data_IF_855322994358
#
_entry.id   IF_855322994358
#
_cell.length_a   1.000
_cell.length_b   1.000
_cell.length_c   1.000
_cell.angle_alpha   90.00
_cell.angle_beta   90.00
_cell.angle_gamma   90.00
#
_symmetry.space_group_name_H-M   'P 1'
#
loop_
_entity.id
_entity.type
_entity.pdbx_description
1 polymer ?
#
# COMPACT_ATOMS: atom_id res chain seq x y z
N UNK A 1 -69.97 0.86 63.77
CA UNK A 1 -68.85 1.71 65.03
C UNK A 1 -67.57 0.54 63.89
N UNK A 2 -66.75 2.20 64.39
CA UNK A 2 -65.48 2.13 63.65
C UNK A 2 -65.13 2.04 61.96
N UNK A 3 -64.97 3.01 61.14
CA UNK A 3 -64.93 3.47 59.71
C UNK A 3 -63.19 2.86 59.68
N UNK A 4 -62.81 2.65 59.08
CA UNK A 4 -61.44 2.30 58.24
C UNK A 4 -61.46 2.66 57.00
N UNK A 5 -60.76 3.46 56.86
CA UNK A 5 -60.43 4.41 55.47
C UNK A 5 -59.57 3.80 54.99
N UNK A 6 -59.15 2.87 53.69
CA UNK A 6 -58.12 2.67 52.94
C UNK A 6 -57.16 3.80 51.94
N UNK A 7 -56.37 4.16 52.54
CA UNK A 7 -55.38 5.04 51.51
C UNK A 7 -54.71 4.23 50.70
N UNK A 8 -54.93 4.24 49.21
CA UNK A 8 -55.10 4.11 47.92
C UNK A 8 -53.62 4.64 47.59
N UNK A 9 -52.58 3.99 47.47
CA UNK A 9 -51.27 4.56 47.15
C UNK A 9 -50.78 4.48 45.66
N UNK A 10 -51.30 5.49 44.97
CA UNK A 10 -50.65 5.27 43.15
C UNK A 10 -49.42 5.43 42.85
N UNK A 11 -48.82 4.13 43.26
CA UNK A 11 -47.02 3.64 42.57
C UNK A 11 -46.98 4.30 41.03
N UNK A 12 -46.74 5.56 40.69
CA UNK A 12 -46.52 6.05 39.42
C UNK A 12 -44.90 4.89 38.96
N UNK A 13 -45.21 4.29 37.80
CA UNK A 13 -43.90 3.55 37.52
C UNK A 13 -43.26 4.47 36.34
N UNK A 14 -42.52 5.21 36.73
CA UNK A 14 -41.64 6.06 35.44
C UNK A 14 -41.11 5.00 34.95
N UNK A 15 -41.56 4.49 33.68
CA UNK A 15 -41.04 4.03 32.20
C UNK A 15 -39.94 4.97 31.43
N UNK A 16 -38.39 4.74 32.09
CA UNK A 16 -37.47 5.67 31.41
C UNK A 16 -37.17 4.57 29.76
N UNK A 17 -37.52 5.18 29.17
CA UNK A 17 -37.30 4.54 27.39
C UNK A 17 -35.82 5.14 27.16
N UNK A 18 -35.03 4.54 27.31
CA UNK A 18 -33.59 4.18 26.70
C UNK A 18 -33.42 4.39 25.69
N UNK A 19 -33.51 5.62 24.95
CA UNK A 19 -33.16 5.64 23.21
C UNK A 19 -31.51 5.09 23.13
N UNK A 20 -31.03 3.73 23.07
CA UNK A 20 -30.39 3.18 22.64
C UNK A 20 -29.81 4.05 20.84
N UNK A 21 -29.32 5.02 20.95
CA UNK A 21 -28.10 5.70 19.71
C UNK A 21 -27.61 4.47 19.46
N UNK A 22 -27.89 3.12 18.69
CA UNK A 22 -26.31 2.28 18.21
C UNK A 22 -26.19 3.37 17.10
N UNK A 23 -25.05 4.26 17.20
CA UNK A 23 -24.67 4.68 15.82
C UNK A 23 -23.37 3.69 15.30
N UNK A 24 -24.43 2.69 14.74
CA UNK A 24 -23.04 1.56 13.73
C UNK A 24 -22.74 3.30 12.22
N UNK A 25 -21.80 3.21 12.98
CA UNK A 25 -20.84 4.28 12.05
C UNK A 25 -20.41 3.24 11.11
N UNK A 26 -21.07 2.91 10.28
CA UNK A 26 -20.72 2.66 9.03
C UNK A 26 -19.30 3.20 9.00
N UNK A 27 -18.39 2.36 8.42
CA UNK A 27 -16.84 2.65 8.21
C UNK A 27 -16.76 3.30 6.76
N UNK A 28 -16.98 4.52 6.59
CA UNK A 28 -16.71 5.36 5.15
C UNK A 28 -15.81 4.50 4.39
N UNK A 29 -15.58 3.29 3.43
CA UNK A 29 -15.37 2.95 2.22
C UNK A 29 -13.99 3.33 1.99
N UNK A 30 -13.08 3.89 2.48
CA UNK A 30 -12.19 4.68 1.90
C UNK A 30 -11.67 3.98 0.45
N UNK A 31 -12.14 4.74 -0.43
CA UNK A 31 -12.07 4.30 -2.15
C UNK A 31 -9.92 3.23 -2.10
N UNK A 32 -10.26 2.46 -2.18
CA UNK A 32 -8.98 2.00 -1.34
C UNK A 32 -7.86 2.34 -2.86
N UNK A 33 -6.51 2.70 -2.60
CA UNK A 33 -5.57 3.10 -3.10
C UNK A 33 -5.21 1.78 -4.78
N UNK A 34 -5.08 2.20 -5.58
CA UNK A 34 -4.86 1.34 -6.42
C UNK A 34 -3.64 0.68 -6.62
N UNK A 35 -2.82 1.08 -5.18
CA UNK A 35 -1.72 0.28 -5.38
C UNK A 35 -1.60 -1.04 -4.14
N UNK A 36 -2.97 -0.59 -3.42
CA UNK A 36 -3.45 -1.81 -2.48
C UNK A 36 -3.62 -3.35 -2.67
N UNK A 37 -3.41 -4.17 -2.10
CA UNK A 37 -3.55 -5.36 -2.74
C UNK A 37 -4.22 -5.91 -0.96
N UNK A 38 -5.01 -7.11 -0.91
CA UNK A 38 -4.91 -7.65 0.23
C UNK A 38 -3.46 -8.12 0.82
N UNK A 39 -3.50 -8.58 2.31
CA UNK A 39 -1.96 -8.62 2.63
C UNK A 39 -1.79 -10.33 2.05
N UNK A 40 -3.02 -11.09 2.27
CA UNK A 40 -2.88 -12.73 1.64
C UNK A 40 -2.27 -12.90 0.27
N UNK A 41 -2.31 -11.66 -0.67
CA UNK A 41 -1.95 -11.37 -2.06
C UNK A 41 -0.35 -11.36 -2.20
N UNK A 42 0.17 -10.21 -1.00
CA UNK A 42 1.33 -9.64 -1.01
C UNK A 42 2.35 -10.86 -0.47
N UNK A 43 3.35 -11.08 -1.39
CA UNK A 43 5.18 -11.77 -1.54
C UNK A 43 5.60 -10.81 -0.99
N UNK A 44 5.79 -11.24 0.18
CA UNK A 44 6.50 -10.51 1.43
C UNK A 44 8.14 -11.53 1.66
N UNK A 45 9.10 -10.77 1.20
CA UNK A 45 10.54 -11.67 1.41
C UNK A 45 11.00 -11.84 2.80
N UNK A 46 10.80 -10.51 3.49
CA UNK A 46 11.13 -10.09 4.80
C UNK A 46 11.18 -11.27 5.83
N UNK A 47 11.49 -11.18 6.63
CA UNK A 47 11.24 -11.93 7.93
C UNK A 47 11.02 -10.93 9.35
N UNK A 48 10.51 -11.65 10.29
CA UNK A 48 10.41 -10.88 12.01
C UNK A 48 9.27 -10.07 11.82
N UNK A 49 8.89 -9.47 12.81
CA UNK A 49 7.94 -8.38 13.08
C UNK A 49 7.49 -6.97 11.99
N UNK A 50 8.80 -6.75 11.50
CA UNK A 50 8.46 -5.32 10.42
C UNK A 50 8.48 -5.92 9.20
N UNK A 51 8.47 -7.77 9.00
CA UNK A 51 8.02 -7.70 7.49
C UNK A 51 7.33 -7.27 6.49
N UNK A 52 6.21 -6.56 6.83
CA UNK A 52 5.23 -5.81 6.27
C UNK A 52 5.51 -4.03 5.99
N UNK A 53 7.01 -3.87 6.63
CA UNK A 53 7.52 -2.47 6.31
C UNK A 53 8.52 -2.15 5.44
N UNK A 54 8.31 -1.34 5.16
CA UNK A 54 9.44 -1.12 4.18
C UNK A 54 10.82 -0.49 4.59
N UNK A 55 12.22 -1.27 4.92
CA UNK A 55 12.63 -1.34 5.27
C UNK A 55 13.76 0.28 5.18
N UNK A 56 13.10 1.32 4.43
CA UNK A 56 14.14 2.73 4.40
C UNK A 56 12.68 3.62 5.00
N UNK A 57 11.37 3.88 4.73
CA UNK A 57 10.28 4.59 5.02
C UNK A 57 9.49 4.29 6.27
N UNK A 58 9.28 2.30 5.86
CA UNK A 58 8.39 1.89 7.02
C UNK A 58 6.99 1.95 6.95
N UNK A 59 6.71 2.48 5.26
CA UNK A 59 5.38 1.75 4.83
C UNK A 59 5.01 1.00 4.72
N UNK A 60 3.74 0.76 4.60
CA UNK A 60 3.48 -1.07 5.07
C UNK A 60 2.94 -1.00 3.00
N UNK A 61 3.64 -2.47 3.19
CA UNK A 61 3.74 -3.22 2.23
C UNK A 61 2.69 -3.60 0.96
N UNK A 62 1.63 -4.27 1.43
CA UNK A 62 0.51 -4.55 1.16
C UNK A 62 -0.28 -3.06 0.39
N UNK A 63 -0.35 -2.34 1.59
CA UNK A 63 -0.83 -0.42 0.88
C UNK A 63 -0.16 0.09 -0.21
N UNK A 64 0.94 -0.56 -0.24
CA UNK A 64 1.55 -0.22 -1.72
C UNK A 64 2.25 -1.04 -2.67
N UNK A 65 1.61 -2.09 -2.55
CA UNK A 65 2.33 -3.54 -3.33
C UNK A 65 2.52 -3.55 -4.77
N UNK A 66 1.39 -3.08 -4.92
CA UNK A 66 2.04 -2.51 -6.98
C UNK A 66 3.13 -2.17 -7.39
N UNK A 67 3.52 -0.89 -6.21
CA UNK A 67 4.96 -0.51 -6.76
C UNK A 67 6.17 -1.08 -6.16
N UNK A 68 5.61 -2.24 -4.85
CA UNK A 68 7.01 -2.64 -4.23
C UNK A 68 8.05 -3.67 -5.09
N UNK A 69 9.33 -2.78 -4.67
CA UNK A 69 10.40 -3.92 -5.03
C UNK A 69 10.99 -4.70 -3.82
N UNK A 70 11.86 -5.45 -4.47
CA UNK A 70 12.96 -6.36 -3.25
C UNK A 70 14.52 -6.42 -3.98
N UNK A 71 15.24 -6.63 -2.98
CA UNK A 71 16.92 -6.75 -3.62
C UNK A 71 17.00 -7.76 -2.41
N UNK A 72 18.14 -8.01 -2.69
CA UNK A 72 19.05 -9.07 -1.62
C UNK A 72 20.30 -7.80 -1.36
N UNK A 73 21.36 -8.06 -0.19
CA UNK A 73 22.29 -6.93 0.22
C UNK A 73 23.62 -8.60 -0.20
N UNK A 74 24.59 -8.09 -0.71
CA UNK A 74 25.68 -8.98 -1.35
C UNK A 74 26.08 -9.86 -0.13
N UNK A 75 25.26 -9.81 0.97
CA UNK A 75 25.45 -10.66 2.58
C UNK A 75 24.10 -11.41 2.81
N UNK A 76 23.56 -11.56 1.62
CA UNK A 76 22.50 -12.24 1.18
C UNK A 76 20.55 -11.79 2.60
N UNK A 77 21.00 -10.95 2.91
CA UNK A 77 19.80 -10.07 3.18
C UNK A 77 19.03 -9.68 2.45
N UNK A 78 17.54 -10.41 2.29
CA UNK A 78 16.09 -9.70 1.83
C UNK A 78 15.68 -8.09 2.36
N UNK A 79 15.61 -7.64 1.19
CA UNK A 79 15.08 -5.99 1.58
C UNK A 79 13.89 -6.01 0.48
N UNK A 80 12.74 -5.58 1.30
CA UNK A 80 11.88 -5.05 0.84
C UNK A 80 11.51 -3.53 0.42
N UNK A 81 11.23 -2.77 -0.42
CA UNK A 81 10.58 -1.83 -0.58
C UNK A 81 9.46 -1.45 -1.02
N UNK A 82 9.08 -0.11 -0.77
CA UNK A 82 7.49 0.12 -1.45
C UNK A 82 7.35 0.74 -2.93
N UNK A 83 8.44 1.64 -2.87
CA UNK A 83 8.55 1.81 -4.17
C UNK A 83 9.79 1.62 -4.76
N UNK A 84 10.59 1.78 -6.29
CA UNK A 84 11.61 2.47 -6.63
C UNK A 84 13.10 3.25 -6.15
N UNK A 85 12.11 4.55 -5.29
CA UNK A 85 12.59 5.56 -4.86
C UNK A 85 13.40 5.63 -3.24
N UNK A 86 12.49 4.11 -2.80
CA UNK A 86 13.30 3.42 -1.16
C UNK A 86 14.82 3.32 -2.33
N UNK A 87 14.28 2.53 -2.64
CA UNK A 87 15.52 1.49 -3.40
C UNK A 87 16.59 2.17 -4.00
N UNK A 88 16.29 3.79 -4.91
CA UNK A 88 17.39 4.94 -4.96
C UNK A 88 18.01 4.94 -3.65
N UNK A 89 17.25 5.32 -2.68
CA UNK A 89 17.49 5.66 -1.61
C UNK A 89 18.50 4.67 -0.46
N UNK A 90 18.43 3.52 -0.55
CA UNK A 90 19.26 2.55 0.19
C UNK A 90 20.21 2.21 -0.79
N UNK A 91 20.64 2.45 -2.44
CA UNK A 91 21.87 1.97 -3.08
C UNK A 91 22.89 3.39 -3.22
N UNK A 92 21.91 4.56 -3.46
CA UNK A 92 22.88 5.95 -3.63
C UNK A 92 23.12 6.46 -2.44
N UNK A 93 22.33 7.01 -1.72
CA UNK A 93 22.27 7.22 -0.03
C UNK A 93 23.37 6.48 0.76
N UNK A 94 22.01 5.46 1.51
CA UNK A 94 22.91 4.42 2.62
C UNK A 94 24.07 3.49 1.94
N UNK A 95 24.37 3.58 0.78
CA UNK A 95 25.94 3.15 0.15
C UNK A 95 25.64 1.26 -0.27
N UNK A 96 23.98 0.59 0.08
CA UNK A 96 24.00 -0.52 -0.23
C UNK A 96 24.14 -0.97 -0.74
N UNK A 97 25.02 -2.19 -1.25
CA UNK A 97 25.15 -3.11 -2.22
C UNK A 97 23.89 -3.54 -2.56
N UNK A 98 23.10 -3.55 -3.35
CA UNK A 98 22.01 -4.08 -3.55
C UNK A 98 22.28 -5.21 -4.87
N UNK A 99 22.00 -6.54 -4.89
CA UNK A 99 21.48 -7.58 -6.03
C UNK A 99 20.19 -8.22 -6.18
N UNK A 100 20.04 -9.08 -7.02
CA UNK A 100 18.82 -9.95 -7.01
C UNK A 100 17.72 -9.02 -7.33
N UNK A 101 17.39 -7.56 -7.99
CA UNK A 101 16.51 -6.48 -7.83
C UNK A 101 15.46 -7.25 -8.67
N UNK A 102 13.90 -7.42 -7.74
CA UNK A 102 12.67 -7.47 -8.33
C UNK A 102 11.79 -6.48 -8.18
N UNK A 103 10.51 -6.73 -9.10
CA UNK A 103 9.58 -5.36 -9.03
C UNK A 103 8.47 -6.30 -9.08
N UNK A 104 7.35 -6.11 -8.19
CA UNK A 104 6.01 -6.40 -8.43
C UNK A 104 5.59 -6.23 -9.72
N UNK A 105 4.97 -7.05 -10.92
CA UNK A 105 4.36 -6.59 -11.80
C UNK A 105 2.87 -6.62 -11.56
N UNK A 106 2.80 -5.78 -11.81
CA UNK A 106 1.44 -5.06 -11.51
C UNK A 106 -0.35 -5.37 -11.58
N UNK A 107 -0.17 -6.74 -12.98
CA UNK A 107 -1.13 -7.43 -13.29
C UNK A 107 -0.96 -9.07 -12.17
N UNK A 108 -0.08 -9.62 -12.53
CA UNK A 108 -0.17 -10.62 -11.98
C UNK A 108 0.02 -11.22 -10.29
N UNK A 109 0.69 -9.42 -9.95
CA UNK A 109 0.93 -9.46 -8.33
C UNK A 109 2.14 -10.16 -7.92
N UNK A 110 3.12 -10.89 -8.98
CA UNK A 110 4.25 -11.62 -8.86
C UNK A 110 5.41 -10.51 -8.68
N UNK A 111 6.69 -11.22 -8.03
CA UNK A 111 7.51 -10.65 -8.36
C UNK A 111 8.70 -11.06 -9.52
N UNK A 112 9.05 -10.22 -10.45
CA UNK A 112 9.85 -10.54 -11.91
C UNK A 112 11.08 -9.43 -11.73
N UNK A 113 12.19 -9.96 -12.49
CA UNK A 113 13.52 -9.24 -12.42
C UNK A 113 13.36 -7.84 -13.01
N UNK A 114 13.84 -6.63 -12.53
CA UNK A 114 13.86 -5.26 -12.97
C UNK A 114 14.29 -5.29 -14.02
N UNK A 115 15.36 -6.11 -15.11
CA UNK A 115 15.80 -6.02 -16.26
C UNK A 115 14.58 -6.17 -17.22
N UNK A 116 13.90 -7.32 -16.97
CA UNK A 116 12.71 -7.97 -17.33
C UNK A 116 11.58 -7.09 -17.44
N UNK A 117 11.66 -6.23 -16.73
CA UNK A 117 10.06 -5.67 -16.38
C UNK A 117 10.16 -4.64 -18.15
N UNK A 118 8.57 -4.16 -17.79
CA UNK A 118 8.32 -2.77 -19.10
C UNK A 118 7.79 -2.02 -18.05
N UNK A 119 8.70 -0.41 -17.42
CA UNK A 119 8.02 0.15 -16.74
C UNK A 119 6.71 1.56 -17.15
N UNK A 120 5.83 1.82 -16.70
CA UNK A 120 5.14 3.16 -17.24
C UNK A 120 5.17 3.83 -15.96
N UNK A 121 6.12 5.15 -16.81
CA UNK A 121 6.12 6.13 -15.68
C UNK A 121 5.50 7.37 -15.89
N UNK A 122 5.15 7.74 -14.71
CA UNK A 122 4.22 9.04 -15.02
C UNK A 122 2.56 8.60 -15.53
N UNK A 123 2.06 8.05 -15.40
CA UNK A 123 0.54 7.24 -15.12
C UNK A 123 -0.27 8.64 -14.57
N UNK A 124 -1.79 8.32 -14.96
CA UNK A 124 -2.24 9.29 -13.65
C UNK A 124 -2.94 8.31 -12.46
N UNK A 125 -2.14 7.36 -12.83
CA UNK A 125 -2.51 6.19 -10.94
C UNK A 125 -1.57 7.44 -9.98
N UNK A 126 -2.14 7.04 -9.07
CA UNK A 126 -0.72 7.58 -7.80
C UNK A 126 0.89 6.93 -7.71
N UNK A 127 1.43 7.76 -7.37
CA UNK A 127 2.84 7.38 -7.37
C UNK A 127 2.78 6.86 -5.88
N UNK A 128 4.21 6.28 -5.63
CA UNK A 128 4.17 6.05 -4.15
C UNK A 128 6.03 6.61 -3.88
N UNK A 129 5.92 7.27 -2.49
CA UNK A 129 6.98 7.85 -1.89
C UNK A 129 7.29 9.39 -3.16
N UNK A 130 6.73 9.27 -4.36
CA UNK A 130 6.87 10.48 -5.20
C UNK A 130 6.12 10.48 -6.52
N UNK A 131 5.94 12.61 -6.67
CA UNK A 131 4.77 12.34 -7.46
C UNK A 131 4.37 12.08 -8.49
N UNK A 132 5.79 11.67 -9.33
CA UNK A 132 5.80 10.61 -10.62
C UNK A 132 5.15 9.00 -10.15
N UNK A 133 4.54 8.87 -10.85
CA UNK A 133 4.28 6.99 -11.32
C UNK A 133 5.14 5.80 -11.60
N UNK A 134 5.54 4.72 -11.06
CA UNK A 134 6.08 3.86 -11.46
C UNK A 134 5.79 2.93 -11.70
N UNK A 135 4.98 2.12 -12.66
CA UNK A 135 4.32 1.06 -12.52
C UNK A 135 5.23 -0.19 -13.11
N UNK A 136 5.18 -1.56 -12.82
CA UNK A 136 5.90 -2.33 -13.39
C UNK A 136 5.42 -3.76 -14.06
N UNK A 137 5.64 -3.92 -15.65
CA UNK A 137 4.36 -5.08 -16.05
C UNK A 137 5.76 -6.33 -16.77
N UNK A 138 5.33 -7.39 -16.71
CA UNK A 138 6.11 -8.44 -16.76
C UNK A 138 6.44 -8.45 -18.76
N UNK A 139 4.63 -8.16 -19.44
CA UNK A 139 4.69 -8.39 -20.42
C UNK A 139 4.50 -6.57 -21.09
N UNK A 140 5.19 -6.45 -22.28
CA UNK A 140 5.21 -5.09 -23.05
C UNK A 140 3.89 -4.38 -23.08
N UNK A 141 2.74 -5.69 -24.21
CA UNK A 141 1.61 -5.17 -24.32
C UNK A 141 0.79 -4.90 -23.23
N UNK A 142 1.15 -5.09 -22.26
CA UNK A 142 0.08 -4.86 -20.95
C UNK A 142 0.78 -3.60 -20.31
N UNK A 143 2.37 -3.39 -20.44
CA UNK A 143 2.69 -1.77 -20.32
C UNK A 143 2.21 -0.69 -20.79
N UNK A 144 2.03 -1.00 -22.45
CA UNK A 144 1.45 -0.50 -23.44
C UNK A 144 0.17 -0.31 -23.51
N UNK A 145 -0.80 -1.25 -22.88
CA UNK A 145 -2.26 -1.52 -22.58
C UNK A 145 -2.39 0.18 -21.36
N UNK A 146 -2.06 -0.23 -20.33
CA UNK A 146 -1.95 0.68 -18.82
C UNK A 146 -1.47 2.06 -19.65
N UNK A 147 -0.03 2.20 -20.36
CA UNK A 147 -0.03 3.38 -20.55
C UNK A 147 -1.41 4.08 -21.56
N UNK A 148 -1.93 3.17 -22.68
CA UNK A 148 -2.61 4.01 -23.22
C UNK A 148 -4.01 4.17 -22.51
N UNK A 149 -4.19 3.84 -21.47
CA UNK A 149 -5.29 4.11 -20.40
C UNK A 149 -5.41 4.96 -19.37
N UNK A 150 -4.26 5.26 -19.08
CA UNK A 150 -3.49 6.21 -17.51
C UNK A 150 -2.39 6.90 -18.07
N UNK A 151 -2.38 7.13 -19.18
CA UNK A 151 -1.30 8.11 -19.61
C UNK A 151 0.44 7.02 -19.10
N UNK A 152 1.31 8.03 -19.32
CA UNK A 152 2.47 7.99 -18.77
C UNK A 152 3.27 7.55 -20.33
N UNK A 153 4.88 7.10 -20.01
CA UNK A 153 5.74 6.64 -20.85
C UNK A 153 6.22 5.00 -20.60
N UNK A 154 6.15 3.67 -21.77
CA UNK A 154 6.63 3.16 -21.54
C UNK A 154 8.70 3.44 -21.27
N UNK A 155 9.19 2.78 -20.21
CA UNK A 155 10.51 2.36 -20.26
C UNK A 155 10.90 1.39 -19.36
N UNK A 156 12.28 0.99 -19.90
CA UNK A 156 13.07 0.04 -19.61
C UNK A 156 13.15 0.48 -17.72
N UNK A 157 14.02 -0.55 -17.36
CA UNK A 157 14.54 -0.21 -15.27
C UNK A 157 15.96 0.35 -15.39
N UNK A 158 16.72 0.76 -16.20
CA UNK A 158 17.85 1.91 -16.63
C UNK A 158 17.39 3.49 -16.46
N UNK A 159 16.54 3.52 -17.52
CA UNK A 159 15.51 5.04 -17.74
C UNK A 159 15.35 5.26 -16.42
N UNK A 160 13.98 4.24 -15.84
CA UNK A 160 13.06 4.66 -14.74
C UNK A 160 13.86 5.05 -13.62
N UNK A 161 14.82 4.16 -13.57
CA UNK A 161 16.22 4.32 -11.98
C UNK A 161 16.63 5.62 -12.46
N UNK A 162 16.96 6.08 -13.88
CA UNK A 162 17.49 7.54 -13.85
C UNK A 162 16.11 8.49 -13.01
N UNK A 163 14.98 7.85 -13.68
CA UNK A 163 13.99 9.82 -13.30
C UNK A 163 14.01 9.52 -11.73
N UNK A 164 14.09 8.24 -11.43
CA UNK A 164 13.94 7.75 -9.77
C UNK A 164 14.90 8.49 -8.62
N UNK A 165 16.23 8.72 -9.43
CA UNK A 165 17.23 9.43 -9.06
C UNK A 165 17.00 10.73 -9.11
N UNK A 166 16.67 11.25 -9.93
CA UNK A 166 16.36 12.75 -10.22
C UNK A 166 14.85 13.18 -8.79
N UNK A 167 13.49 12.71 -9.14
CA UNK A 167 13.02 12.62 -8.19
C UNK A 167 13.23 12.65 -6.69
N UNK A 168 13.93 11.69 -6.33
CA UNK A 168 14.65 11.95 -4.98
C UNK A 168 15.78 12.88 -4.50
N UNK A 169 16.06 13.75 -5.27
CA UNK A 169 17.12 15.01 -5.06
C UNK A 169 16.37 16.13 -5.11
N UNK A 170 14.99 16.11 -5.19
CA UNK A 170 14.46 17.07 -5.59
C UNK A 170 13.89 17.64 -4.02
#
# INVERSE_FOLDING_TARGET
MKNFTLLASIFAALLFVGCADSSSATPKSSKARFQTVPASQAILVQKGENRESCVICGMNLPTFYKTSHTAETKTGTKRQYCSLHCVVEDNEINKTDLVNLKVVDTNSLKLISVYKAFYVVGSSKPGTMTRTSKYAFAKKSEADTFAKEFGGKVMNFNDTYTVSMKDSYR
#
